data_IF_938107280400
#
_entry.id   IF_938107280400
#
_cell.length_a   1.000
_cell.length_b   1.000
_cell.length_c   1.000
_cell.angle_alpha   90.00
_cell.angle_beta   90.00
_cell.angle_gamma   90.00
#
_symmetry.space_group_name_H-M   'P 1'
#
loop_
_entity.id
_entity.type
_entity.pdbx_description
1 polymer ?
#
# COMPACT_ATOMS: atom_id res chain seq x y z
N UNK A 1 2.42 -27.31 -9.13
CA UNK A 1 1.17 -27.16 -9.11
C UNK A 1 0.76 -25.94 -9.12
N UNK A 2 0.17 -25.84 -10.28
CA UNK A 2 -0.26 -24.56 -11.08
C UNK A 2 -2.20 -24.41 -11.03
N UNK A 3 -2.36 -24.01 -10.04
CA UNK A 3 -3.83 -23.40 -9.94
C UNK A 3 -3.76 -22.38 -10.45
N UNK A 4 -5.44 -22.30 -11.22
CA UNK A 4 -5.43 -21.46 -12.23
C UNK A 4 -5.84 -19.86 -12.22
N UNK A 5 -6.35 -19.97 -10.72
CA UNK A 5 -6.55 -18.80 -9.93
C UNK A 5 -5.76 -17.70 -9.18
N UNK A 6 -4.16 -18.42 -9.28
CA UNK A 6 -3.04 -18.10 -8.20
C UNK A 6 -2.05 -17.47 -9.30
N UNK A 7 -1.37 -16.26 -8.63
CA UNK A 7 -0.02 -16.00 -9.19
C UNK A 7 0.95 -17.09 -9.30
N UNK A 8 1.45 -17.65 -10.28
CA UNK A 8 2.48 -18.23 -11.03
C UNK A 8 3.91 -18.00 -9.75
N UNK A 9 3.81 -18.21 -8.62
CA UNK A 9 4.86 -17.81 -7.91
C UNK A 9 5.47 -19.28 -7.13
N UNK A 10 6.70 -19.91 -8.19
CA UNK A 10 7.12 -21.12 -7.79
C UNK A 10 8.43 -20.98 -8.69
N UNK A 11 9.24 -22.38 -7.69
CA UNK A 11 10.84 -22.46 -8.28
C UNK A 11 11.14 -22.37 -10.19
N UNK A 12 9.87 -22.76 -10.45
CA UNK A 12 10.13 -23.17 -12.10
C UNK A 12 9.69 -21.50 -13.09
N UNK A 13 9.24 -20.75 -12.04
CA UNK A 13 9.12 -19.47 -13.08
C UNK A 13 10.29 -18.76 -12.55
N UNK A 14 11.18 -18.29 -14.15
CA UNK A 14 12.52 -17.48 -14.07
C UNK A 14 12.13 -16.46 -12.79
N UNK A 15 10.99 -16.00 -12.44
CA UNK A 15 11.08 -14.21 -11.52
C UNK A 15 11.37 -15.31 -10.59
N UNK A 16 11.26 -16.22 -9.57
CA UNK A 16 11.44 -16.72 -8.63
C UNK A 16 13.15 -16.25 -7.63
N UNK A 17 14.27 -16.32 -8.55
CA UNK A 17 15.26 -15.99 -8.75
C UNK A 17 14.87 -14.94 -7.43
N UNK A 18 13.90 -13.47 -8.09
CA UNK A 18 14.36 -12.08 -7.26
C UNK A 18 13.40 -11.90 -6.02
N UNK A 19 12.04 -12.65 -6.12
CA UNK A 19 11.36 -13.46 -4.83
C UNK A 19 11.75 -12.92 -3.40
N UNK A 20 13.06 -13.38 -3.22
CA UNK A 20 13.66 -12.79 -2.22
C UNK A 20 13.49 -11.39 -1.18
N UNK A 21 13.91 -10.53 -2.83
CA UNK A 21 13.49 -9.35 -2.74
C UNK A 21 12.11 -8.51 -2.08
N UNK A 22 11.09 -9.15 -2.71
CA UNK A 22 9.89 -8.85 -2.92
C UNK A 22 9.52 -9.28 -1.24
N UNK A 23 10.11 -10.57 -1.19
CA UNK A 23 9.57 -11.03 0.68
C UNK A 23 9.70 -10.51 1.45
N UNK A 24 11.15 -9.88 1.53
CA UNK A 24 11.75 -8.87 1.99
C UNK A 24 10.89 -7.71 2.61
N UNK A 25 10.55 -7.09 1.72
CA UNK A 25 9.96 -6.06 1.12
C UNK A 25 8.46 -6.50 2.21
N UNK A 26 7.84 -7.34 2.02
CA UNK A 26 6.42 -8.15 2.83
C UNK A 26 6.99 -8.20 3.80
N UNK A 27 7.97 -8.71 4.42
CA UNK A 27 8.30 -9.10 5.51
C UNK A 27 8.65 -7.55 6.62
N UNK A 28 9.45 -6.52 6.12
CA UNK A 28 9.54 -5.70 6.73
C UNK A 28 8.07 -4.86 6.93
N UNK A 29 6.93 -4.81 6.04
CA UNK A 29 5.71 -4.02 5.91
C UNK A 29 5.33 -4.89 6.87
N UNK A 30 5.20 -6.61 7.05
CA UNK A 30 3.85 -6.90 8.16
C UNK A 30 4.82 -6.90 9.19
N UNK A 31 6.25 -6.88 9.99
CA UNK A 31 6.41 -6.61 11.11
C UNK A 31 6.07 -5.55 11.97
N UNK A 32 6.48 -4.59 11.11
CA UNK A 32 5.28 -3.14 11.36
C UNK A 32 4.20 -2.89 11.96
N UNK A 33 2.98 -3.90 10.84
CA UNK A 33 1.65 -4.07 10.75
C UNK A 33 1.06 -4.67 11.35
N UNK A 34 1.87 -5.90 12.51
CA UNK A 34 1.72 -6.99 13.58
C UNK A 34 2.17 -6.16 14.73
N UNK A 35 2.56 -5.08 15.15
CA UNK A 35 2.97 -4.45 15.87
C UNK A 35 1.86 -3.68 16.78
N UNK A 36 1.80 -3.49 18.20
CA UNK A 36 1.04 -3.01 18.97
C UNK A 36 -0.38 -2.94 18.47
N UNK A 37 -1.42 -1.86 18.36
CA UNK A 37 -2.93 -1.84 18.61
C UNK A 37 -3.44 -1.27 16.84
N UNK A 38 -4.32 -1.34 16.55
CA UNK A 38 -4.94 -0.91 15.69
C UNK A 38 -5.12 0.28 16.16
N UNK A 39 -5.52 1.48 15.27
CA UNK A 39 -5.22 2.93 15.44
C UNK A 39 -6.45 3.91 15.00
N UNK A 40 -7.61 3.11 15.05
CA UNK A 40 -8.72 3.71 14.07
C UNK A 40 -9.39 4.43 15.42
N UNK A 41 -10.23 5.07 14.77
CA UNK A 41 -10.76 6.50 15.64
C UNK A 41 -12.55 6.00 15.92
N UNK A 42 -12.89 5.22 14.84
CA UNK A 42 -14.82 5.15 14.83
C UNK A 42 -15.45 3.78 14.76
N UNK A 43 -15.94 3.49 15.20
CA UNK A 43 -16.92 2.32 14.90
C UNK A 43 -17.79 2.32 13.81
N UNK A 44 -18.16 2.14 12.49
CA UNK A 44 -19.26 2.50 11.84
C UNK A 44 -19.91 1.18 11.71
N UNK A 45 -21.30 0.74 12.16
CA UNK A 45 -22.32 0.38 12.13
C UNK A 45 -22.60 -0.44 10.75
N UNK A 46 -22.66 -1.78 10.74
CA UNK A 46 -22.86 -2.50 9.75
C UNK A 46 -24.50 -3.03 9.84
N UNK A 47 -24.98 -2.03 8.78
CA UNK A 47 -26.96 -2.55 8.57
C UNK A 47 -27.19 -3.21 7.91
N UNK A 48 -26.43 -4.64 8.05
CA UNK A 48 -26.59 -6.07 7.56
C UNK A 48 -28.43 -6.52 7.25
N UNK A 49 -29.41 -5.85 7.85
CA UNK A 49 -30.29 -6.50 8.02
C UNK A 49 -31.02 -5.55 6.76
N UNK A 50 -31.01 -4.35 6.67
CA UNK A 50 -31.28 -3.86 5.47
C UNK A 50 -30.31 -4.26 4.14
N UNK A 51 -29.46 -5.11 3.76
CA UNK A 51 -29.21 -5.30 2.86
C UNK A 51 -29.81 -6.79 2.76
N UNK A 52 -30.90 -7.47 3.73
CA UNK A 52 -31.68 -8.58 4.00
C UNK A 52 -32.84 -8.64 3.54
N UNK A 53 -32.91 -7.29 3.28
CA UNK A 53 -34.52 -6.54 3.65
C UNK A 53 -34.59 -6.25 1.91
N UNK A 54 -33.58 -6.40 1.42
CA UNK A 54 -33.58 -5.69 -0.16
C UNK A 54 -34.62 -7.15 -0.75
N UNK A 55 -35.22 -6.50 -1.54
CA UNK A 55 -36.58 -7.09 -2.47
C UNK A 55 -35.84 -7.74 -3.55
N UNK A 56 -35.13 -7.97 -3.88
CA UNK A 56 -34.39 -8.38 -4.74
C UNK A 56 -33.50 -9.53 -5.01
N UNK A 57 -34.63 -10.81 -5.21
CA UNK A 57 -34.35 -12.06 -5.20
C UNK A 57 -34.23 -12.99 -3.91
N UNK A 58 -33.96 -13.71 -3.87
CA UNK A 58 -33.83 -15.30 -2.79
C UNK A 58 -32.25 -15.28 -2.41
N UNK A 59 -31.96 -14.68 -3.11
CA UNK A 59 -30.05 -14.76 -3.39
C UNK A 59 -28.93 -13.70 -2.99
N UNK A 60 -28.00 -12.80 -2.74
CA UNK A 60 -27.55 -12.18 -2.77
C UNK A 60 -25.59 -12.41 -2.78
N UNK A 61 -25.29 -12.34 -3.93
CA UNK A 61 -24.03 -12.84 -3.89
C UNK A 61 -23.13 -11.95 -3.84
N UNK A 62 -22.69 -11.85 -2.63
CA UNK A 62 -21.81 -10.80 -2.19
C UNK A 62 -20.05 -10.77 -2.46
N UNK A 63 -20.24 -11.18 -3.99
CA UNK A 63 -18.57 -11.21 -4.56
C UNK A 63 -18.28 -10.01 -4.57
N UNK A 64 -16.91 -9.70 -5.03
CA UNK A 64 -15.56 -8.51 -5.13
C UNK A 64 -15.97 -8.06 -6.64
N UNK A 65 -16.24 -8.68 -7.45
CA UNK A 65 -16.41 -8.20 -8.64
C UNK A 65 -17.84 -7.54 -9.28
N UNK A 66 -18.43 -7.54 -8.28
CA UNK A 66 -20.29 -6.84 -8.72
C UNK A 66 -20.19 -6.41 -7.22
N UNK A 67 -19.85 -5.01 -6.76
CA UNK A 67 -20.13 -4.84 -5.70
C UNK A 67 -21.81 -4.17 -5.30
N UNK A 68 -22.31 -3.87 -6.45
CA UNK A 68 -24.02 -3.26 -6.07
C UNK A 68 -24.89 -3.69 -4.88
N UNK A 69 -24.10 -5.04 -4.39
CA UNK A 69 -24.90 -5.38 -3.03
C UNK A 69 -24.11 -4.88 -1.77
N UNK A 70 -23.34 -3.76 -1.84
CA UNK A 70 -22.77 -3.01 -0.90
C UNK A 70 -23.40 -1.36 -1.65
N UNK A 71 -22.62 -0.91 -2.94
CA UNK A 71 -22.67 0.20 -2.85
C UNK A 71 -23.72 0.97 -2.80
N UNK A 72 -25.26 0.56 -3.78
CA UNK A 72 -26.49 0.88 -3.20
C UNK A 72 -27.09 1.44 -1.98
N UNK A 73 -26.00 0.62 -0.93
CA UNK A 73 -26.45 0.89 0.60
C UNK A 73 -26.13 2.69 1.11
N UNK A 74 -27.12 3.22 1.76
CA UNK A 74 -25.89 4.49 2.65
C UNK A 74 -24.52 4.17 3.04
N UNK A 75 -24.85 2.93 4.16
CA UNK A 75 -23.26 3.16 4.41
C UNK A 75 -22.03 2.69 3.55
N UNK A 76 -21.74 2.66 2.13
CA UNK A 76 -20.81 2.21 1.45
C UNK A 76 -20.79 3.97 1.23
N UNK A 77 -21.79 4.88 0.91
CA UNK A 77 -21.44 6.55 0.36
C UNK A 77 -21.04 7.32 2.03
N UNK A 78 -21.20 6.44 3.02
CA UNK A 78 -20.56 7.24 4.38
C UNK A 78 -19.44 6.72 4.51
N UNK A 79 -18.99 5.11 4.58
CA UNK A 79 -17.61 4.63 4.66
C UNK A 79 -16.86 5.40 3.59
N UNK A 80 -17.09 5.69 2.09
CA UNK A 80 -16.47 6.34 1.40
C UNK A 80 -16.04 7.78 1.54
N UNK A 81 -17.00 8.51 2.10
CA UNK A 81 -16.69 9.80 2.29
C UNK A 81 -15.56 10.04 3.86
N UNK A 82 -16.23 9.55 5.05
CA UNK A 82 -14.89 9.12 5.73
C UNK A 82 -13.27 8.55 5.78
N UNK A 83 -13.39 7.80 4.16
CA UNK A 83 -12.50 7.53 4.14
C UNK A 83 -11.22 8.18 3.34
N UNK A 84 -11.67 8.59 2.19
CA UNK A 84 -11.73 9.61 1.69
C UNK A 84 -11.04 11.52 2.42
N UNK A 85 -11.54 11.13 3.18
CA UNK A 85 -11.53 12.31 4.31
C UNK A 85 -10.61 12.11 5.30
N UNK A 86 -10.06 10.75 5.20
CA UNK A 86 -9.20 10.55 5.95
C UNK A 86 -9.44 10.02 7.73
N UNK A 87 -10.74 10.00 7.95
CA UNK A 87 -11.48 9.28 8.95
C UNK A 87 -10.70 7.60 9.25
N UNK A 88 -10.70 7.33 9.93
CA UNK A 88 -10.32 5.78 10.12
C UNK A 88 -11.59 4.88 11.33
N UNK A 89 -12.07 4.12 10.56
CA UNK A 89 -12.92 3.23 10.97
C UNK A 89 -12.90 1.97 10.80
N UNK A 90 -13.47 1.09 11.65
CA UNK A 90 -13.45 -0.56 11.55
C UNK A 90 -15.47 -0.36 11.07
N UNK A 91 -15.89 -1.74 10.56
CA UNK A 91 -17.13 -2.14 10.56
C UNK A 91 -17.24 -2.69 11.97
N UNK A 92 -18.22 -2.54 12.42
CA UNK A 92 -19.01 -3.43 13.76
C UNK A 92 -20.46 -4.04 13.20
N UNK A 93 -20.46 -4.97 14.10
CA UNK A 93 -21.62 -6.37 13.74
C UNK A 93 -22.68 -5.99 14.97
N UNK A 94 -23.84 -6.26 15.22
CA UNK A 94 -24.79 -6.58 16.31
C UNK A 94 -24.20 -7.37 16.82
N UNK A 95 -23.31 -8.39 16.73
CA UNK A 95 -23.33 -9.00 17.65
C UNK A 95 -21.54 -8.96 17.98
N UNK A 96 -20.85 -8.31 17.98
CA UNK A 96 -19.75 -7.48 18.41
C UNK A 96 -19.97 -6.03 19.56
N UNK A 97 -20.61 -5.50 18.55
CA UNK A 97 -21.55 -4.55 19.15
C UNK A 97 -21.86 -4.68 21.21
N UNK A 98 -23.04 -5.50 20.46
CA UNK A 98 -23.27 -6.42 22.03
C UNK A 98 -22.42 -6.34 22.95
N UNK A 99 -21.26 -6.87 23.07
CA UNK A 99 -20.39 -7.21 23.61
C UNK A 99 -18.75 -5.91 23.88
N UNK A 100 -19.50 -4.79 23.59
CA UNK A 100 -18.79 -3.03 23.48
C UNK A 100 -18.99 -2.80 25.01
N UNK A 101 -18.23 -2.45 25.57
CA UNK A 101 -18.48 -1.30 27.14
C UNK A 101 -17.74 0.03 27.33
N UNK A 102 -18.71 0.96 27.66
CA UNK A 102 -18.08 1.88 28.30
C UNK A 102 -16.85 2.00 28.57
N UNK A 103 -15.85 2.77 28.56
CA UNK A 103 -14.19 3.09 28.82
C UNK A 103 -14.01 4.79 28.94
N UNK A 104 -14.83 5.53 30.09
CA UNK A 104 -15.08 6.87 29.95
C UNK A 104 -15.88 7.09 28.83
N UNK A 105 -15.43 8.56 28.23
CA UNK A 105 -16.19 9.04 26.61
C UNK A 105 -15.99 7.94 25.64
N UNK A 106 -15.02 6.77 25.62
CA UNK A 106 -14.80 6.14 24.70
C UNK A 106 -15.44 5.09 25.15
N UNK A 107 -16.01 4.22 23.67
CA UNK A 107 -15.69 2.38 23.99
C UNK A 107 -14.77 1.42 23.19
N UNK A 108 -15.17 0.48 24.31
CA UNK A 108 -14.45 -0.38 23.95
C UNK A 108 -14.87 -1.83 23.67
N UNK A 109 -14.14 -2.33 22.62
CA UNK A 109 -14.68 -4.00 22.04
C UNK A 109 -14.17 -4.78 23.01
N UNK A 110 -15.13 -6.00 22.60
CA UNK A 110 -14.48 -7.14 23.23
C UNK A 110 -13.19 -7.44 23.27
N UNK A 111 -12.44 -7.37 22.13
CA UNK A 111 -10.89 -7.27 21.72
C UNK A 111 -10.12 -6.50 22.61
N UNK A 112 -10.20 -5.66 23.03
CA UNK A 112 -9.52 -4.49 23.65
C UNK A 112 -9.23 -3.45 23.39
N UNK A 113 -9.78 -2.81 21.78
CA UNK A 113 -9.12 -1.77 20.99
C UNK A 113 -10.32 -0.72 21.49
N UNK A 114 -10.00 0.25 21.77
CA UNK A 114 -10.58 2.03 21.62
C UNK A 114 -10.93 2.57 20.90
N UNK A 115 -12.11 2.94 20.65
CA UNK A 115 -12.45 3.54 19.52
C UNK A 115 -13.59 5.18 20.28
N UNK A 116 -13.49 6.12 20.15
CA UNK A 116 -14.47 7.65 20.24
C UNK A 116 -15.51 7.96 20.05
N UNK A 117 -16.29 6.85 19.44
CA UNK A 117 -17.11 7.59 18.42
C UNK A 117 -18.10 6.06 17.54
N UNK A 118 -19.69 5.61 17.96
CA UNK A 118 -20.16 4.47 16.99
C UNK A 118 -20.86 5.61 16.16
N UNK A 119 -20.56 5.48 14.77
CA UNK A 119 -21.40 5.85 13.70
C UNK A 119 -22.46 4.98 13.26
N UNK A 120 -23.98 5.46 13.18
CA UNK A 120 -24.86 4.47 12.68
C UNK A 120 -25.11 5.40 11.31
N UNK A 121 -24.50 4.16 9.70
CA UNK A 121 -25.44 4.75 8.57
C UNK A 121 -26.49 5.15 8.86
N UNK A 122 -27.10 6.09 7.66
CA UNK A 122 -28.71 5.92 7.81
C UNK A 122 -29.29 4.38 7.77
N UNK A 123 -30.07 4.17 8.22
CA UNK A 123 -30.40 2.71 8.57
C UNK A 123 -31.74 2.48 8.63
N UNK A 124 -32.63 1.74 8.20
CA UNK A 124 -34.35 1.45 7.85
C UNK A 124 -34.39 0.54 9.06
N UNK A 125 -34.01 -0.75 9.38
CA UNK A 125 -34.13 -2.09 10.04
C UNK A 125 -33.17 -2.19 10.82
N UNK A 126 -32.76 -2.07 12.16
CA UNK A 126 -32.26 -2.44 13.22
C UNK A 126 -32.92 -3.17 14.76
N UNK A 127 -32.46 -4.46 15.15
CA UNK A 127 -32.83 -5.25 16.23
C UNK A 127 -32.91 -4.15 17.38
N UNK A 128 -33.95 -4.35 18.22
CA UNK A 128 -34.22 -3.69 19.03
C UNK A 128 -33.18 -3.51 20.55
N UNK A 129 -32.38 -5.07 20.40
CA UNK A 129 -31.50 -5.43 21.14
C UNK A 129 -30.03 -3.92 20.93
N UNK A 130 -29.68 -4.37 19.45
CA UNK A 130 -28.94 -2.95 19.01
C UNK A 130 -29.31 -2.18 19.72
N UNK A 131 -30.60 -1.38 19.35
CA UNK A 131 -30.95 0.29 19.69
C UNK A 131 -30.69 0.32 21.21
N UNK A 132 -30.70 -0.81 21.82
CA UNK A 132 -30.89 -0.47 23.59
C UNK A 132 -29.87 -0.30 23.77
N UNK A 133 -28.75 -1.34 23.69
CA UNK A 133 -27.17 -1.11 23.40
C UNK A 133 -26.50 0.25 22.88
N UNK A 134 -26.67 0.66 21.99
CA UNK A 134 -26.49 1.71 21.80
C UNK A 134 -26.54 3.27 22.95
N UNK A 135 -28.11 2.85 23.14
CA UNK A 135 -28.86 4.18 23.76
C UNK A 135 -27.90 3.59 25.34
N UNK A 136 -28.01 2.56 25.97
CA UNK A 136 -27.10 2.31 27.25
C UNK A 136 -25.36 3.32 26.89
N UNK A 137 -24.96 3.06 26.24
CA UNK A 137 -23.43 3.06 25.63
C UNK A 137 -23.79 4.61 25.75
N UNK A 138 -24.76 5.56 25.01
CA UNK A 138 -24.63 6.71 24.79
C UNK A 138 -25.47 7.55 26.25
N UNK A 139 -25.74 6.66 26.97
CA UNK A 139 -26.20 7.06 28.43
C UNK A 139 -24.74 6.98 29.16
N UNK A 140 -23.57 6.48 29.49
CA UNK A 140 -22.83 5.79 29.71
C UNK A 140 -21.72 7.28 29.67
N UNK A 141 -22.04 8.32 28.25
CA UNK A 141 -20.99 8.94 27.92
C UNK A 141 -20.62 8.89 26.97
N UNK A 142 -20.47 7.50 25.89
CA UNK A 142 -20.01 7.43 24.73
C UNK A 142 -20.93 7.90 23.56
N UNK A 143 -19.69 8.55 22.51
CA UNK A 143 -20.50 9.88 21.35
C UNK A 143 -21.13 8.47 20.24
N UNK A 144 -22.34 8.62 20.14
CA UNK A 144 -23.03 7.58 19.39
C UNK A 144 -23.82 8.77 18.43
N UNK A 145 -23.11 8.44 17.03
CA UNK A 145 -23.75 9.20 16.32
C UNK A 145 -24.67 8.91 14.99
N UNK A 146 -25.85 9.57 14.89
CA UNK A 146 -26.85 8.49 13.70
C UNK A 146 -26.51 9.78 12.64
N UNK A 147 -26.63 9.02 11.29
CA UNK A 147 -26.10 9.91 9.56
C UNK A 147 -27.89 9.61 9.11
N UNK A 148 -27.83 11.55 9.10
CA UNK A 148 -28.96 11.77 8.42
C UNK A 148 -30.39 11.71 9.55
N UNK A 149 -30.24 9.96 9.79
CA UNK A 149 -32.41 9.59 10.61
C UNK A 149 -31.60 8.47 11.30
N UNK A 150 -32.60 8.44 12.20
CA UNK A 150 -32.75 7.19 13.12
C UNK A 150 -33.37 5.83 12.57
N UNK A 151 -32.72 4.47 13.06
CA UNK A 151 -33.48 3.46 12.46
C UNK A 151 -35.28 3.31 12.64
N UNK A 152 -35.80 2.99 11.25
CA UNK A 152 -36.95 3.61 11.27
C UNK A 152 -37.95 2.32 11.62
N UNK A 153 -37.76 0.84 11.61
CA UNK A 153 -38.15 -0.17 11.72
C UNK A 153 -36.99 -1.40 12.63
N UNK A 154 -38.05 -2.59 12.64
CA UNK A 154 -37.63 -3.65 13.46
C UNK A 154 -37.31 -4.99 12.27
N UNK A 155 -36.24 -5.63 12.52
CA UNK A 155 -36.03 -7.09 11.05
C UNK A 155 -37.57 -7.71 11.45
N UNK A 156 -37.82 -8.51 10.62
CA UNK A 156 -38.71 -9.95 11.02
C UNK A 156 -40.51 -9.06 11.33
N UNK A 157 -41.05 -10.48 11.85
CA UNK A 157 -42.26 -9.95 11.63
C UNK A 157 -42.98 -10.73 13.28
N UNK A 158 -42.51 -11.46 13.70
CA UNK A 158 -42.49 -11.60 15.46
C UNK A 158 -42.71 -11.12 15.79
N UNK A 159 -43.87 -10.48 16.75
CA UNK A 159 -44.07 -9.57 18.04
C UNK A 159 -43.85 -8.08 17.35
N UNK A 160 -44.34 -7.88 16.19
CA UNK A 160 -43.49 -6.66 15.50
C UNK A 160 -43.98 -5.68 16.07
N UNK A 161 -45.15 -5.16 16.72
CA UNK A 161 -45.97 -4.01 17.27
C UNK A 161 -44.77 -3.48 18.34
N UNK A 162 -45.01 -4.61 19.13
CA UNK A 162 -43.97 -4.81 20.46
C UNK A 162 -42.82 -3.96 20.27
N UNK A 163 -42.29 -5.12 19.39
CA UNK A 163 -40.61 -4.65 19.21
C UNK A 163 -40.77 -2.95 18.28
N UNK A 164 -41.61 -3.19 17.74
CA UNK A 164 -41.14 -1.43 17.14
C UNK A 164 -41.61 -0.65 18.11
N UNK A 165 -42.43 -0.31 18.59
CA UNK A 165 -42.80 0.68 20.27
C UNK A 165 -40.95 0.34 21.05
N UNK A 166 -40.98 -0.81 21.49
CA UNK A 166 -39.86 -1.23 21.91
C UNK A 166 -38.38 0.00 21.35
N UNK A 167 -38.08 0.00 19.94
CA UNK A 167 -37.27 0.15 19.47
C UNK A 167 -37.36 2.08 19.73
N UNK A 168 -38.80 2.69 19.22
CA UNK A 168 -38.58 3.73 19.41
C UNK A 168 -38.69 4.26 20.92
N UNK A 169 -38.82 3.47 21.76
CA UNK A 169 -38.72 3.84 23.28
C UNK A 169 -37.46 4.16 23.27
N UNK A 170 -36.20 2.88 22.47
CA UNK A 170 -34.55 2.89 23.05
C UNK A 170 -34.32 4.03 21.95
N UNK A 171 -34.55 4.71 21.27
CA UNK A 171 -34.34 5.81 20.63
C UNK A 171 -34.33 6.86 21.08
N UNK A 172 -35.45 7.41 22.21
CA UNK A 172 -36.14 8.33 22.38
C UNK A 172 -35.18 9.74 22.65
N UNK A 173 -34.14 9.44 22.89
CA UNK A 173 -33.05 10.59 23.21
C UNK A 173 -31.85 10.69 22.56
N UNK A 174 -32.41 9.83 21.42
CA UNK A 174 -30.96 9.99 20.10
C UNK A 174 -31.64 11.19 18.97
N UNK A 175 -30.76 11.76 18.74
CA UNK A 175 -31.45 12.26 17.54
C UNK A 175 -30.37 12.55 16.10
N UNK A 176 -30.39 12.73 14.84
CA UNK A 176 -29.61 12.33 13.99
C UNK A 176 -29.01 13.93 13.64
N UNK A 177 -27.80 13.64 13.41
CA UNK A 177 -26.62 14.40 12.93
C UNK A 177 -26.51 14.98 11.30
N UNK A 178 -27.13 15.86 11.04
CA UNK A 178 -27.05 16.70 9.74
C UNK A 178 -25.67 16.67 8.65
N UNK A 179 -24.52 16.21 10.22
CA UNK A 179 -22.92 16.49 9.28
C UNK A 179 -22.14 15.39 10.20
N UNK A 180 -22.18 14.78 10.12
CA UNK A 180 -21.58 13.47 10.97
C UNK A 180 -20.34 13.76 10.87
N UNK A 181 -19.43 14.24 9.88
CA UNK A 181 -17.85 14.78 10.07
C UNK A 181 -18.14 16.15 11.09
N UNK A 182 -18.72 16.66 11.48
CA UNK A 182 -18.99 17.91 12.14
C UNK A 182 -19.19 17.37 13.63
N UNK A 183 -19.84 16.40 13.92
CA UNK A 183 -20.06 15.38 15.17
C UNK A 183 -18.74 14.91 15.29
N UNK A 184 -18.16 14.25 14.42
CA UNK A 184 -16.86 13.46 15.33
C UNK A 184 -16.00 14.31 15.80
N UNK A 185 -15.83 15.59 14.87
CA UNK A 185 -14.77 16.85 15.31
C UNK A 185 -15.27 17.38 16.74
N UNK A 186 -16.41 17.16 17.50
CA UNK A 186 -16.92 17.31 18.80
C UNK A 186 -16.20 16.36 19.48
N UNK A 187 -15.70 14.87 19.46
CA UNK A 187 -15.00 14.03 19.65
C UNK A 187 -13.64 14.46 19.85
N UNK A 188 -12.60 13.44 20.22
CA UNK A 188 -10.98 13.73 20.30
C UNK A 188 -10.83 13.19 18.94
N UNK A 189 -11.71 12.49 17.88
CA UNK A 189 -11.31 11.69 16.61
C UNK A 189 -10.19 12.79 16.06
N UNK A 190 -9.58 12.39 14.93
CA UNK A 190 -8.79 13.21 13.87
C UNK A 190 -8.64 12.59 12.82
N UNK A 191 -8.96 13.35 11.90
CA UNK A 191 -8.76 12.78 9.81
C UNK A 191 -7.16 12.91 10.14
N UNK A 192 -6.63 11.78 8.89
CA UNK A 192 -5.32 12.56 8.71
C UNK A 192 -5.41 13.20 7.55
N UNK A 193 -4.98 14.54 7.31
CA UNK A 193 -5.09 15.11 6.62
C UNK A 193 -4.09 14.62 5.09
N UNK A 194 -3.46 13.93 5.09
CA UNK A 194 -2.72 13.00 4.12
C UNK A 194 -3.31 12.59 2.71
N UNK A 195 -4.67 12.17 3.05
CA UNK A 195 -5.48 11.77 2.03
C UNK A 195 -6.26 12.93 1.34
N UNK A 196 -7.31 14.05 1.84
CA UNK A 196 -7.67 14.73 1.00
C UNK A 196 -6.74 15.37 0.71
N UNK A 197 -5.46 15.89 1.10
CA UNK A 197 -4.06 16.90 0.86
C UNK A 197 -3.95 16.41 -0.41
N UNK A 198 -3.12 15.18 -0.21
CA UNK A 198 -2.07 14.68 -1.36
C UNK A 198 -2.39 13.42 -2.10
N UNK A 199 -4.06 12.92 -1.31
CA UNK A 199 -4.46 11.46 -1.98
C UNK A 199 -3.76 10.39 -1.79
N UNK A 200 -3.19 10.73 -0.32
CA UNK A 200 -2.06 9.33 0.30
C UNK A 200 -3.07 8.56 1.29
N UNK A 201 -3.13 6.97 0.89
CA UNK A 201 -3.68 5.93 1.68
C UNK A 201 -2.61 5.90 2.89
N UNK A 202 -3.36 5.33 3.71
CA UNK A 202 -2.74 4.91 5.11
C UNK A 202 -2.97 3.64 5.79
N UNK A 203 -2.43 2.59 6.87
CA UNK A 203 -2.62 2.38 7.28
C UNK A 203 -1.91 2.40 8.84
N UNK A 204 -2.77 3.17 10.68
CA UNK A 204 -2.51 3.10 11.37
C UNK A 204 -2.17 2.32 12.30
N UNK A 205 -1.12 2.37 12.82
CA UNK A 205 -0.99 1.47 14.85
C UNK A 205 -0.61 2.30 15.46
N UNK A 206 -0.78 1.91 16.77
CA UNK A 206 -0.47 2.65 18.08
C UNK A 206 0.12 1.59 19.02
N UNK A 207 1.26 2.21 19.71
CA UNK A 207 1.78 1.58 21.06
C UNK A 207 1.98 2.73 22.02
N UNK A 208 2.91 2.34 22.80
CA UNK A 208 2.88 3.10 24.17
C UNK A 208 3.67 4.53 23.91
N UNK A 209 4.54 4.15 23.45
CA UNK A 209 5.37 5.58 22.44
C UNK A 209 4.86 6.17 20.95
N UNK A 210 3.86 5.83 20.67
CA UNK A 210 3.52 6.38 19.29
C UNK A 210 3.06 5.74 18.36
N UNK A 211 3.15 6.00 17.30
CA UNK A 211 2.08 5.18 16.05
C UNK A 211 3.11 5.05 14.57
N UNK A 212 2.76 3.68 14.45
CA UNK A 212 3.27 3.39 12.78
C UNK A 212 2.43 3.78 11.94
N UNK A 213 2.73 4.45 11.01
CA UNK A 213 2.13 3.91 9.96
C UNK A 213 2.54 3.79 8.62
N UNK A 214 2.01 3.14 7.74
CA UNK A 214 2.15 2.49 6.51
C UNK A 214 1.79 3.68 5.42
N UNK A 215 2.50 4.10 4.48
CA UNK A 215 1.83 5.45 4.16
C UNK A 215 1.67 4.71 2.22
N UNK A 216 1.13 4.86 1.38
CA UNK A 216 1.13 4.55 0.32
C UNK A 216 0.85 5.88 -0.75
N UNK A 217 1.79 5.58 -1.53
CA UNK A 217 1.33 6.74 -2.80
C UNK A 217 0.25 6.26 -4.42
N UNK A 218 -1.23 6.00 -4.25
CA UNK A 218 -1.59 5.49 -5.35
C UNK A 218 -1.93 6.61 -6.56
N UNK A 219 -1.50 7.56 -6.58
CA UNK A 219 -1.99 8.70 -7.09
C UNK A 219 -1.16 8.24 -8.46
N UNK A 220 -1.33 8.93 -9.56
CA UNK A 220 -0.17 9.05 -10.55
C UNK A 220 0.87 10.34 -10.92
N UNK A 221 1.06 11.08 -9.23
CA UNK A 221 1.76 12.21 -8.94
C UNK A 221 3.14 12.02 -8.09
N UNK A 222 4.42 12.33 -7.78
CA UNK A 222 5.18 12.09 -7.02
C UNK A 222 4.90 13.02 -6.13
N UNK A 223 5.28 12.91 -4.91
CA UNK A 223 4.89 13.67 -3.71
C UNK A 223 6.25 14.38 -3.48
N UNK A 224 6.94 15.44 -3.29
CA UNK A 224 7.54 15.75 -2.64
C UNK A 224 7.60 16.90 -1.91
N UNK A 225 6.94 17.08 -0.62
CA UNK A 225 6.19 17.92 0.07
C UNK A 225 6.23 17.57 1.92
N UNK A 226 6.26 18.64 2.52
CA UNK A 226 6.00 18.33 3.79
C UNK A 226 4.08 18.04 4.11
N UNK A 227 4.05 16.77 4.64
CA UNK A 227 2.87 15.99 4.65
C UNK A 227 2.18 16.29 5.76
N UNK A 228 1.23 16.49 6.45
CA UNK A 228 0.59 17.13 7.92
C UNK A 228 0.25 15.90 8.65
N UNK A 229 0.34 15.36 9.67
CA UNK A 229 -0.12 14.29 10.53
C UNK A 229 -0.82 14.67 11.32
N UNK A 230 -2.77 13.87 11.75
CA UNK A 230 -3.39 13.97 12.06
C UNK A 230 -3.06 13.90 13.95
N UNK A 231 -1.73 13.64 14.39
CA UNK A 231 -1.71 13.56 15.11
C UNK A 231 -0.29 14.08 15.69
N UNK A 232 -0.02 14.60 17.42
CA UNK A 232 1.04 14.77 17.66
C UNK A 232 2.17 14.28 17.40
N UNK A 233 3.66 14.36 16.70
CA UNK A 233 4.42 13.86 16.42
C UNK A 233 6.01 14.76 16.86
N UNK A 234 6.25 14.54 17.85
CA UNK A 234 7.34 15.29 18.50
C UNK A 234 8.75 15.03 18.07
N UNK A 235 8.91 13.54 17.55
CA UNK A 235 9.90 13.22 16.35
C UNK A 235 9.29 12.10 15.41
N UNK A 236 9.76 11.99 14.20
CA UNK A 236 9.62 10.69 13.20
C UNK A 236 10.44 10.23 12.64
N UNK A 237 10.55 8.72 12.52
CA UNK A 237 11.46 8.21 11.87
C UNK A 237 10.84 7.24 10.45
N UNK A 238 11.72 7.64 9.44
CA UNK A 238 11.24 7.21 8.43
C UNK A 238 11.82 6.01 8.35
N UNK A 239 11.28 5.05 7.36
CA UNK A 239 11.84 3.38 7.35
C UNK A 239 11.46 2.99 5.78
N UNK A 240 12.18 2.93 5.17
CA UNK A 240 11.80 2.38 3.71
C UNK A 240 11.86 0.72 3.42
N UNK A 241 10.93 0.24 3.69
CA UNK A 241 10.46 -0.83 3.58
C UNK A 241 11.22 -1.89 2.21
N UNK A 242 11.06 -0.89 1.03
CA UNK A 242 12.31 -1.48 -0.36
C UNK A 242 13.71 -1.92 0.01
N UNK A 243 13.85 -1.15 0.94
CA UNK A 243 15.39 -0.75 0.85
C UNK A 243 16.02 -0.89 2.28
N UNK A 244 15.40 -0.77 3.40
CA UNK A 244 15.57 -1.21 4.81
C UNK A 244 16.09 -0.22 5.55
N UNK A 245 16.54 0.89 4.69
CA UNK A 245 17.14 2.47 5.27
C UNK A 245 16.09 2.55 6.56
N UNK A 246 16.92 3.36 7.39
CA UNK A 246 15.66 4.51 8.06
C UNK A 246 16.40 5.59 8.50
N UNK A 247 15.80 6.65 8.95
CA UNK A 247 16.27 8.11 9.47
C UNK A 247 14.93 9.34 10.38
N UNK A 248 15.74 9.90 10.59
CA UNK A 248 14.95 11.10 10.93
C UNK A 248 14.44 11.78 10.05
N UNK A 249 12.91 11.86 10.55
CA UNK A 249 12.74 12.74 9.44
C UNK A 249 12.72 14.57 9.49
N UNK A 250 12.93 15.14 8.00
CA UNK A 250 12.68 16.62 8.40
C UNK A 250 11.40 16.92 8.64
N UNK A 251 11.13 17.68 9.86
CA UNK A 251 9.95 18.07 10.38
C UNK A 251 9.62 19.44 10.26
N UNK A 252 8.28 20.12 9.92
CA UNK A 252 7.90 21.57 10.11
C UNK A 252 6.72 21.26 10.96
N UNK A 253 7.05 22.33 12.31
CA UNK A 253 5.78 22.37 13.17
C UNK A 253 5.04 22.99 12.51
N UNK A 254 3.45 23.03 12.44
CA UNK A 254 2.30 23.71 12.75
C UNK A 254 1.48 23.94 14.32
N UNK A 255 1.82 24.56 14.68
CA UNK A 255 1.55 24.53 16.47
C UNK A 255 1.50 22.99 17.09
N UNK A 256 0.74 22.33 17.62
CA UNK A 256 0.92 20.54 17.73
C UNK A 256 0.87 19.96 16.85
N UNK A 257 0.80 19.88 15.47
CA UNK A 257 0.71 19.41 14.69
C UNK A 257 2.16 19.01 13.73
N UNK A 258 2.73 18.02 13.75
CA UNK A 258 4.08 18.18 12.61
C UNK A 258 3.77 17.69 11.41
N UNK A 259 3.97 18.29 10.14
CA UNK A 259 4.14 18.48 9.09
C UNK A 259 5.87 17.52 8.86
N UNK A 260 5.59 16.33 7.82
CA UNK A 260 6.94 15.59 7.72
C UNK A 260 7.34 15.84 6.39
N UNK A 261 8.57 15.70 5.78
CA UNK A 261 8.67 15.89 4.50
C UNK A 261 8.70 14.10 3.80
N UNK A 262 8.22 14.21 2.81
CA UNK A 262 8.25 12.83 2.51
C UNK A 262 7.95 12.80 1.29
N UNK A 263 9.36 12.10 0.27
CA UNK A 263 9.50 11.93 -0.66
C UNK A 263 8.85 10.44 -1.68
N UNK A 264 7.98 10.59 -2.24
CA UNK A 264 7.25 9.25 -2.81
C UNK A 264 7.06 9.52 -4.08
N UNK A 265 7.16 7.92 -5.32
CA UNK A 265 6.88 8.08 -6.46
C UNK A 265 5.70 7.89 -6.25
N UNK A 266 4.48 7.66 -7.87
CA UNK A 266 3.75 6.62 -8.05
C UNK A 266 3.93 5.46 -7.49
N UNK A 267 2.77 4.93 -6.69
CA UNK A 267 3.03 3.18 -6.23
C UNK A 267 3.76 3.04 -5.46
N UNK A 268 4.68 4.00 -4.48
CA UNK A 268 5.72 3.66 -3.69
C UNK A 268 4.80 4.14 -2.04
N UNK A 269 5.40 2.88 -1.53
CA UNK A 269 5.25 3.26 -0.36
C UNK A 269 5.86 3.52 1.17
N UNK A 270 5.94 4.03 2.23
CA UNK A 270 6.70 4.03 3.49
C UNK A 270 6.17 4.00 4.49
N UNK A 271 7.19 3.91 5.42
CA UNK A 271 6.73 3.38 6.96
C UNK A 271 7.15 4.74 7.91
N UNK A 272 6.39 5.55 8.59
CA UNK A 272 6.44 6.28 9.45
C UNK A 272 6.22 5.72 10.83
N UNK A 273 7.59 5.78 11.78
CA UNK A 273 7.08 5.78 13.34
C UNK A 273 7.31 7.02 13.99
N UNK A 274 5.99 7.78 14.62
CA UNK A 274 5.74 8.55 15.56
C UNK A 274 6.35 8.24 16.49
N UNK A 275 6.69 9.34 17.47
CA UNK A 275 7.50 9.26 18.47
C UNK A 275 7.07 10.46 19.83
N UNK A 276 7.17 9.92 21.05
CA UNK A 276 6.38 11.25 22.13
C UNK A 276 7.61 12.12 22.63
N UNK A 277 8.79 11.69 21.76
CA UNK A 277 10.49 12.85 21.88
C UNK A 277 10.91 12.81 20.33
N UNK A 278 11.70 13.69 20.48
CA UNK A 278 12.36 13.97 19.04
C UNK A 278 13.31 13.15 19.20
N UNK A 279 13.12 12.93 17.54
CA UNK A 279 14.01 11.91 16.98
C UNK A 279 15.70 11.74 17.23
N UNK A 280 16.40 10.74 17.69
CA UNK A 280 17.47 10.83 17.63
C UNK A 280 18.65 10.07 16.69
N UNK A 281 19.60 10.34 16.14
CA UNK A 281 20.75 9.40 15.51
C UNK A 281 20.42 9.92 13.83
N UNK A 282 21.24 9.39 12.88
CA UNK A 282 20.97 9.69 11.25
C UNK A 282 19.98 9.87 10.74
N UNK A 283 19.90 11.47 10.35
CA UNK A 283 18.60 11.71 9.41
C UNK A 283 18.38 10.91 8.33
N UNK A 284 17.45 11.64 7.69
CA UNK A 284 16.72 10.48 6.44
C UNK A 284 17.82 11.20 5.39
N UNK A 285 18.15 10.85 4.08
CA UNK A 285 18.40 11.14 3.31
C UNK A 285 17.28 11.06 1.80
N UNK A 286 17.08 12.69 2.30
CA UNK A 286 16.72 13.23 0.77
C UNK A 286 16.79 13.18 -0.42
N UNK A 287 16.22 12.63 -1.64
CA UNK A 287 17.08 12.70 -2.79
C UNK A 287 16.70 13.78 -3.52
N UNK A 288 17.49 14.62 -3.33
CA UNK A 288 17.61 16.11 -4.44
C UNK A 288 18.54 15.33 -5.50
N UNK A 289 17.69 15.67 -6.40
CA UNK A 289 18.72 15.71 -7.98
C UNK A 289 19.20 16.80 -8.43
N UNK A 290 20.62 16.86 -8.54
CA UNK A 290 21.12 18.29 -9.56
C UNK A 290 21.55 18.45 -10.28
N UNK A 291 21.11 19.04 -11.57
CA UNK A 291 21.22 18.72 -12.96
C UNK A 291 20.31 18.19 -13.51
N UNK A 292 20.77 17.63 -14.50
CA UNK A 292 19.92 16.98 -15.82
C UNK A 292 20.37 15.19 -15.60
N UNK A 293 19.13 14.77 -16.00
CA UNK A 293 19.31 13.30 -16.25
C UNK A 293 20.53 13.09 -17.39
N UNK A 294 21.94 12.15 -17.13
CA UNK A 294 22.79 11.95 -18.35
C UNK A 294 21.98 10.27 -18.94
N UNK A 295 22.49 10.10 -20.05
CA UNK A 295 21.96 8.47 -20.78
C UNK A 295 23.48 7.70 -20.50
N UNK A 296 23.89 6.54 -19.96
CA UNK A 296 24.71 5.66 -20.76
C UNK A 296 24.26 5.30 -21.91
N UNK A 297 25.47 5.89 -22.86
CA UNK A 297 25.47 5.69 -24.03
C UNK A 297 26.26 4.87 -24.75
N UNK A 298 27.49 4.05 -24.04
CA UNK A 298 28.31 3.08 -24.31
C UNK A 298 27.67 2.08 -24.96
N UNK A 299 28.35 1.00 -25.39
CA UNK A 299 28.39 -0.86 -26.01
C UNK A 299 27.75 -1.12 -24.65
N UNK A 300 27.06 -2.18 -25.24
CA UNK A 300 26.19 -3.09 -23.56
C UNK A 300 26.76 -4.85 -24.45
N UNK A 301 27.61 -5.24 -23.29
CA UNK A 301 27.73 -7.03 -23.68
C UNK A 301 26.19 -7.14 -22.95
N UNK A 302 25.94 -8.32 -23.48
CA UNK A 302 24.40 -8.88 -23.21
C UNK A 302 24.62 -10.58 -22.96
N UNK A 303 24.86 -11.31 -22.27
CA UNK A 303 25.13 -12.62 -22.03
C UNK A 303 23.46 -13.30 -21.13
N UNK A 304 23.72 -14.58 -21.46
CA UNK A 304 22.29 -15.01 -21.06
C UNK A 304 22.57 -15.95 -19.78
N UNK A 305 22.04 -16.03 -18.92
CA UNK A 305 22.66 -16.95 -17.34
C UNK A 305 22.13 -18.25 -17.24
N UNK A 306 21.04 -17.78 -17.26
CA UNK A 306 19.75 -19.14 -16.66
C UNK A 306 18.92 -18.63 -17.77
N UNK A 307 17.76 -19.71 -17.72
CA UNK A 307 16.53 -19.90 -18.04
C UNK A 307 16.40 -21.31 -19.54
N UNK A 308 15.24 -20.93 -19.92
CA UNK A 308 15.26 -22.09 -21.10
C UNK A 308 14.24 -21.15 -22.55
N UNK A 309 14.10 -21.97 -23.41
CA UNK A 309 14.75 -23.79 -23.26
C UNK A 309 16.37 -23.63 -23.54
N UNK A 310 17.16 -22.78 -23.82
CA UNK A 310 18.48 -22.87 -24.20
C UNK A 310 18.72 -21.23 -23.93
N UNK A 311 19.81 -21.35 -23.66
CA UNK A 311 20.68 -20.14 -23.70
C UNK A 311 20.76 -19.47 -25.01
N UNK A 312 20.25 -18.18 -25.33
CA UNK A 312 20.50 -17.62 -26.74
C UNK A 312 22.34 -17.30 -26.30
N UNK A 313 22.89 -17.53 -27.60
CA UNK A 313 24.48 -16.36 -27.87
C UNK A 313 24.76 -15.38 -27.38
N UNK A 314 25.53 -14.80 -26.78
CA UNK A 314 25.72 -13.81 -26.72
C UNK A 314 25.55 -12.46 -27.43
N UNK A 315 25.53 -11.38 -27.12
CA UNK A 315 25.81 -10.34 -28.28
C UNK A 315 25.97 -9.09 -27.88
N UNK A 316 26.51 -7.86 -28.93
CA UNK A 316 26.25 -6.63 -28.14
C UNK A 316 25.63 -5.55 -28.38
N UNK A 317 25.26 -4.66 -28.26
CA UNK A 317 24.31 -3.09 -28.59
C UNK A 317 24.79 -2.24 -28.16
N UNK A 318 24.35 -1.33 -28.94
CA UNK A 318 24.42 0.59 -27.98
C UNK A 318 23.05 0.77 -27.91
N UNK A 319 22.23 0.40 -28.53
CA UNK A 319 20.65 0.50 -28.56
C UNK A 319 19.58 -0.60 -27.63
N UNK A 320 19.47 -0.39 -26.29
CA UNK A 320 18.44 -1.00 -25.10
C UNK A 320 17.18 -1.79 -26.18
N UNK A 321 16.81 -2.22 -25.75
CA UNK A 321 15.61 -3.01 -26.93
C UNK A 321 15.06 -3.87 -25.83
N UNK A 322 14.30 -4.73 -26.36
CA UNK A 322 13.53 -5.82 -25.52
C UNK A 322 14.42 -7.05 -25.97
N UNK A 323 15.31 -8.66 -25.76
CA UNK A 323 15.78 -9.10 -26.43
C UNK A 323 14.86 -9.79 -27.09
N UNK A 324 13.44 -9.91 -26.54
CA UNK A 324 12.91 -10.28 -27.54
C UNK A 324 13.07 -10.08 -28.99
N UNK A 325 13.27 -9.17 -29.48
CA UNK A 325 13.41 -8.68 -30.74
C UNK A 325 14.41 -8.79 -31.42
N UNK A 326 15.16 -9.66 -30.68
CA UNK A 326 16.79 -9.78 -31.12
C UNK A 326 16.88 -11.18 -32.09
N UNK A 327 15.35 -11.78 -31.85
CA UNK A 327 15.17 -13.57 -33.00
C UNK A 327 14.40 -14.39 -32.29
N UNK A 328 14.42 -15.13 -33.11
CA UNK A 328 13.44 -16.77 -32.45
C UNK A 328 14.04 -17.29 -31.13
N UNK A 329 15.40 -17.05 -31.21
CA UNK A 329 16.04 -18.00 -30.27
C UNK A 329 15.57 -16.79 -28.69
N UNK A 330 15.54 -15.74 -28.87
CA UNK A 330 15.33 -14.51 -28.23
C UNK A 330 14.22 -14.59 -27.60
N UNK A 331 13.08 -14.57 -28.43
CA UNK A 331 11.65 -14.35 -28.49
C UNK A 331 11.35 -15.66 -26.92
N UNK A 332 11.72 -16.75 -27.32
CA UNK A 332 10.95 -17.94 -26.45
C UNK A 332 11.36 -17.77 -25.20
N UNK A 333 13.03 -17.42 -25.07
CA UNK A 333 13.69 -17.26 -24.09
C UNK A 333 13.03 -16.92 -22.53
N UNK A 334 12.64 -16.95 -22.05
CA UNK A 334 12.00 -16.82 -20.33
C UNK A 334 13.38 -17.30 -18.90
N UNK A 335 13.89 -16.56 -18.66
CA UNK A 335 15.21 -16.37 -17.86
C UNK A 335 15.84 -14.94 -17.76
N UNK A 336 17.28 -15.10 -17.22
CA UNK A 336 18.11 -13.94 -16.96
C UNK A 336 18.97 -13.54 -18.04
N UNK A 337 19.20 -12.36 -17.64
CA UNK A 337 20.79 -12.04 -18.78
C UNK A 337 21.49 -11.29 -17.90
N UNK A 338 22.44 -11.13 -18.22
CA UNK A 338 23.44 -9.42 -17.98
C UNK A 338 23.89 -8.60 -18.70
N UNK A 339 23.14 -7.36 -18.45
CA UNK A 339 24.09 -6.51 -19.23
C UNK A 339 25.05 -5.90 -18.86
N UNK A 340 26.21 -5.59 -19.62
CA UNK A 340 27.41 -5.10 -18.72
C UNK A 340 27.77 -3.75 -19.68
N UNK A 341 28.33 -2.79 -19.28
CA UNK A 341 29.20 -1.99 -19.56
C UNK A 341 29.32 -1.06 -18.67
N UNK A 342 30.73 -0.34 -19.51
CA UNK A 342 31.72 0.72 -18.70
C UNK A 342 31.66 1.92 -19.63
N UNK A 343 31.40 2.93 -18.48
CA UNK A 343 30.96 4.67 -18.62
C UNK A 343 31.70 4.86 -17.85
N UNK A 344 31.77 7.04 -17.96
CA UNK A 344 32.32 7.65 -17.54
C UNK A 344 31.46 8.86 -16.78
N UNK A 345 32.01 9.36 -15.84
CA UNK A 345 31.25 10.53 -15.89
C UNK A 345 31.71 11.51 -15.18
N UNK A 346 31.25 12.97 -15.01
CA UNK A 346 32.24 14.34 -15.16
C UNK A 346 32.41 14.58 -13.97
N UNK A 347 31.69 14.09 -12.66
CA UNK A 347 32.00 13.98 -11.29
C UNK A 347 31.73 12.90 -10.42
N UNK A 348 32.88 12.29 -9.49
CA UNK A 348 32.75 11.51 -8.52
C UNK A 348 31.54 12.18 -7.50
N UNK A 349 30.51 10.87 -6.87
CA UNK A 349 29.92 11.32 -5.91
C UNK A 349 28.81 9.99 -6.08
N UNK A 350 27.31 10.47 -5.55
CA UNK A 350 25.88 10.13 -5.64
C UNK A 350 25.54 10.18 -6.65
N UNK A 351 24.69 9.30 -7.08
CA UNK A 351 24.03 9.85 -8.20
C UNK A 351 22.72 8.45 -7.81
N UNK A 352 21.53 8.77 -8.54
CA UNK A 352 20.51 8.56 -8.41
C UNK A 352 20.63 7.84 -10.25
N UNK A 353 20.14 6.73 -10.48
CA UNK A 353 20.29 5.21 -11.25
C UNK A 353 19.34 5.13 -11.87
N UNK A 354 18.25 5.53 -12.97
CA UNK A 354 17.17 5.02 -13.19
C UNK A 354 17.62 3.96 -14.56
N UNK A 355 16.70 2.66 -14.20
CA UNK A 355 16.73 1.79 -15.55
C UNK A 355 15.83 2.37 -16.66
N UNK A 356 15.35 3.12 -16.15
CA UNK A 356 13.98 3.61 -17.66
C UNK A 356 12.90 1.97 -16.97
N UNK A 357 13.00 1.52 -18.64
CA UNK A 357 12.00 0.72 -18.63
C UNK A 357 12.47 -0.79 -18.38
N UNK A 358 12.35 -1.80 -17.26
CA UNK A 358 12.96 -3.02 -17.08
C UNK A 358 11.72 -4.03 -17.16
N UNK A 359 12.02 -5.39 -17.87
CA UNK A 359 10.93 -6.26 -17.95
C UNK A 359 11.55 -7.29 -17.65
N UNK A 360 11.58 -8.11 -16.50
CA UNK A 360 10.43 -7.63 -15.29
C UNK A 360 11.41 -7.40 -13.83
N UNK A 361 12.42 -7.74 -13.59
CA UNK A 361 13.38 -7.32 -12.84
C UNK A 361 14.48 -7.16 -12.32
N UNK A 362 14.95 -6.48 -12.51
CA UNK A 362 16.90 -6.25 -12.09
C UNK A 362 17.52 -6.37 -11.21
N UNK A 363 18.86 -6.94 -11.12
CA UNK A 363 19.56 -6.66 -9.88
C UNK A 363 21.04 -5.77 -10.34
N UNK A 364 21.69 -5.22 -9.99
CA UNK A 364 22.08 -4.25 -10.03
C UNK A 364 23.79 -4.27 -9.15
N UNK A 365 24.60 -4.10 -10.21
CA UNK A 365 26.44 -4.17 -9.51
C UNK A 365 26.80 -3.11 -10.06
N UNK A 366 27.48 -2.14 -9.21
CA UNK A 366 28.46 -1.08 -9.62
C UNK A 366 29.80 -1.09 -9.01
N UNK A 367 30.79 -1.36 -10.12
CA UNK A 367 31.91 -1.75 -9.45
C UNK A 367 32.42 -2.68 -8.52
N UNK A 368 31.07 -3.88 -9.36
CA UNK A 368 31.15 -5.15 -7.98
C UNK A 368 30.65 -5.24 -7.39
N UNK A 369 30.13 -4.37 -6.54
CA UNK A 369 29.21 -4.06 -5.75
C UNK A 369 27.53 -3.99 -5.91
N UNK A 370 27.38 -5.07 -4.80
CA UNK A 370 25.96 -4.76 -5.26
C UNK A 370 24.90 -3.69 -4.52
N UNK A 371 23.93 -2.81 -5.46
CA UNK A 371 23.48 -2.04 -5.43
C UNK A 371 21.85 -2.34 -4.72
N UNK A 372 21.48 -3.68 -5.22
CA UNK A 372 20.33 -4.51 -4.67
C UNK A 372 19.50 -4.75 -5.71
N UNK A 373 18.35 -4.98 -6.04
CA UNK A 373 17.38 -5.44 -6.54
C UNK A 373 16.10 -5.00 -6.77
N UNK A 374 15.76 -4.37 -7.88
CA UNK A 374 14.42 -3.97 -8.22
C UNK A 374 13.39 -4.74 -9.08
N UNK A 375 12.48 -4.75 -8.43
CA UNK A 375 10.86 -5.63 -9.05
C UNK A 375 9.88 -5.02 -9.29
N UNK A 376 10.01 -3.57 -9.30
CA UNK A 376 8.61 -2.80 -9.03
C UNK A 376 8.99 -1.15 -9.91
N UNK A 377 8.27 -0.33 -10.52
CA UNK A 377 8.50 0.98 -10.82
C UNK A 377 8.75 1.67 -9.71
N UNK A 378 9.16 2.88 -9.72
CA UNK A 378 10.09 3.16 -11.22
C UNK A 378 11.34 2.18 -10.74
N UNK A 379 12.18 1.73 -11.62
CA UNK A 379 13.34 1.09 -11.69
C UNK A 379 14.17 1.98 -11.11
N UNK A 380 14.61 2.49 -9.60
CA UNK A 380 15.42 3.46 -9.76
C UNK A 380 16.45 2.89 -8.32
N UNK A 381 17.49 3.27 -8.40
CA UNK A 381 18.56 2.51 -6.88
C UNK A 381 19.46 4.13 -7.15
N UNK A 382 19.89 4.53 -5.27
CA UNK A 382 21.14 5.40 -4.84
C UNK A 382 21.99 4.60 -5.67
N UNK A 383 22.83 4.87 -6.71
CA UNK A 383 24.26 4.65 -6.59
C UNK A 383 25.54 5.54 -5.74
N UNK A 384 25.56 4.90 -4.76
CA UNK A 384 26.68 5.51 -3.58
C UNK A 384 27.85 5.19 -4.10
N UNK A 385 29.25 6.22 -4.46
CA UNK A 385 30.41 6.11 -4.44
C UNK A 385 30.79 5.65 -5.97
N UNK A 386 29.77 6.68 -6.75
CA UNK A 386 30.56 6.35 -8.56
C UNK A 386 31.89 6.95 -8.59
N UNK A 387 32.75 6.75 -9.56
CA UNK A 387 34.32 6.99 -9.70
C UNK A 387 33.82 7.33 -10.74
N UNK A 388 35.23 8.31 -11.25
CA UNK A 388 35.17 8.64 -12.53
C UNK A 388 34.61 8.06 -13.82
N UNK A 389 35.83 6.41 -13.66
CA UNK A 389 35.24 5.68 -14.63
C UNK A 389 34.80 4.22 -13.80
N UNK A 390 33.39 3.74 -14.43
CA UNK A 390 32.56 2.39 -14.15
C UNK A 390 32.49 1.51 -14.41
N UNK A 391 32.47 0.43 -13.70
CA UNK A 391 31.86 -0.92 -14.38
C UNK A 391 29.88 -0.97 -14.09
N UNK A 392 29.31 -0.80 -14.53
CA UNK A 392 27.56 -1.41 -14.23
C UNK A 392 27.53 -3.04 -14.78
N UNK A 393 26.92 -3.52 -14.10
CA UNK A 393 26.15 -4.98 -14.03
C UNK A 393 25.01 -5.18 -13.72
N UNK A 394 23.89 -5.29 -15.03
CA UNK A 394 22.76 -5.56 -14.47
C UNK A 394 22.13 -6.45 -15.01
N UNK A 395 21.54 -7.83 -14.18
CA UNK A 395 21.22 -8.94 -14.01
C UNK A 395 19.57 -8.75 -14.29
N UNK A 396 19.22 -8.73 -15.37
CA UNK A 396 17.33 -8.93 -16.26
C UNK A 396 16.96 -10.15 -15.86
N UNK A 397 15.74 -10.34 -15.39
CA UNK A 397 14.69 -11.26 -15.05
C UNK A 397 13.59 -11.46 -16.25
N UNK A 398 13.22 -12.22 -16.77
CA UNK A 398 12.04 -12.12 -17.78
C UNK A 398 10.91 -13.15 -17.17
N UNK A 399 9.75 -12.73 -17.46
CA UNK A 399 8.81 -14.14 -16.91
C UNK A 399 8.79 -15.05 -18.14
N UNK A 400 8.18 -16.01 -18.29
CA UNK A 400 8.34 -17.47 -18.52
C UNK A 400 6.74 -17.03 -20.13
N UNK A 401 6.20 -15.72 -20.09
CA UNK A 401 5.36 -15.63 -21.24
C UNK A 401 5.56 -15.99 -22.16
N UNK A 402 6.89 -15.63 -22.97
CA UNK A 402 6.94 -16.05 -24.15
C UNK A 402 6.90 -17.49 -24.51
N UNK A 403 7.83 -17.98 -23.44
CA UNK A 403 8.12 -19.51 -23.06
C UNK A 403 6.94 -20.50 -23.40
N UNK A 404 5.75 -19.62 -22.16
CA UNK A 404 4.63 -21.15 -22.30
C UNK A 404 3.85 -20.23 -23.71
N UNK A 405 3.79 -19.59 -24.58
CA UNK A 405 3.28 -19.38 -25.61
C UNK A 405 4.01 -20.18 -27.06
N UNK A 406 5.49 -20.16 -26.64
CA UNK A 406 6.07 -21.39 -27.75
C UNK A 406 5.51 -22.73 -27.40
N UNK A 407 5.01 -22.76 -26.35
CA UNK A 407 4.97 -24.22 -26.21
C UNK A 407 3.58 -24.45 -26.63
N UNK A 408 2.64 -23.61 -26.07
CA UNK A 408 1.17 -23.89 -26.55
C UNK A 408 1.26 -23.68 -28.01
N UNK A 409 1.85 -22.97 -28.91
CA UNK A 409 1.98 -23.06 -30.61
C UNK A 409 2.37 -24.33 -30.77
N UNK A 410 3.30 -25.02 -30.20
CA UNK A 410 4.30 -26.24 -30.72
C UNK A 410 3.72 -26.97 -30.63
N UNK A 411 2.45 -27.13 -29.89
CA UNK A 411 1.36 -28.20 -28.97
C UNK A 411 2.34 -29.04 -28.68
N UNK A 412 3.14 -28.68 -27.37
CA UNK A 412 3.85 -29.63 -26.76
C UNK A 412 2.86 -30.09 -25.87
N UNK A 413 3.24 -31.11 -25.11
CA UNK A 413 2.38 -31.64 -23.79
C UNK A 413 2.93 -31.00 -22.36
N UNK A 414 2.50 -29.29 -21.95
CA UNK A 414 2.97 -29.39 -21.15
C UNK A 414 2.23 -28.97 -19.71
N UNK A 415 0.75 -28.84 -20.33
CA UNK A 415 -0.02 -29.30 -19.15
C UNK A 415 -0.48 -30.37 -18.50
N UNK A 416 0.30 -30.80 -18.15
CA UNK A 416 0.51 -32.38 -17.60
C UNK A 416 0.16 -32.45 -16.25
N UNK A 417 -1.29 -32.32 -15.99
CA UNK A 417 -1.45 -32.29 -14.34
C UNK A 417 -2.57 -33.61 -13.89
N UNK A 418 -2.13 -33.85 -12.76
CA UNK A 418 -2.73 -35.19 -12.65
C UNK A 418 -4.64 -35.42 -11.88
N UNK A 419 -4.96 -33.94 -11.63
CA UNK A 419 -6.32 -33.47 -10.91
C UNK A 419 -7.03 -32.68 -11.24
N UNK A 420 -6.26 -31.75 -12.32
CA UNK A 420 -7.01 -29.85 -12.93
C UNK A 420 -7.04 -29.80 -14.07
N UNK A 421 -8.81 -29.21 -14.23
CA UNK A 421 -8.62 -28.55 -15.52
C UNK A 421 -8.02 -27.28 -15.60
N UNK A 422 -6.71 -27.06 -16.05
CA UNK A 422 -6.20 -26.08 -16.36
C UNK A 422 -6.86 -24.84 -17.19
N UNK A 423 -7.42 -23.92 -16.77
CA UNK A 423 -8.52 -22.78 -17.44
C UNK A 423 -7.95 -21.33 -17.59
N UNK A 424 -8.55 -20.64 -18.32
CA UNK A 424 -8.46 -19.13 -18.23
C UNK A 424 -9.63 -18.44 -17.32
N UNK A 425 -9.04 -17.07 -16.91
CA UNK A 425 -9.50 -16.40 -15.83
C UNK A 425 -11.41 -16.49 -16.51
N UNK A 426 -11.72 -16.62 -17.54
CA UNK A 426 -13.36 -17.14 -18.13
C UNK A 426 -13.82 -18.27 -18.00
N UNK A 427 -13.06 -19.45 -17.46
CA UNK A 427 -13.47 -20.85 -17.04
C UNK A 427 -13.22 -21.79 -18.07
N UNK A 428 -12.50 -21.06 -19.55
CA UNK A 428 -12.43 -21.59 -20.42
C UNK A 428 -10.94 -22.70 -20.55
N UNK A 429 -10.98 -23.63 -21.49
CA UNK A 429 -9.61 -24.44 -21.89
C UNK A 429 -8.23 -23.04 -22.16
N UNK A 430 -7.45 -23.07 -21.18
CA UNK A 430 -6.37 -21.90 -21.45
C UNK A 430 -5.75 -22.30 -22.29
N UNK A 431 -5.43 -21.17 -23.08
CA UNK A 431 -4.38 -21.67 -24.66
C UNK A 431 -3.53 -20.06 -24.51
N UNK A 432 -2.22 -19.99 -24.82
CA UNK A 432 -1.37 -19.34 -24.40
C UNK A 432 -0.96 -18.53 -25.86
N UNK A 433 -1.18 -19.37 -26.94
CA UNK A 433 -0.90 -19.87 -28.52
C UNK A 433 -0.89 -18.33 -29.34
N UNK A 434 -1.51 -17.46 -28.53
CA UNK A 434 -2.17 -16.12 -29.28
C UNK A 434 -1.56 -14.92 -28.12
N UNK A 435 -1.18 -15.39 -27.14
CA UNK A 435 -0.31 -13.89 -26.34
C UNK A 435 0.31 -13.44 -27.58
N UNK A 436 0.07 -12.12 -26.81
CA UNK A 436 1.12 -11.06 -27.50
C UNK A 436 2.63 -11.30 -27.29
N UNK A 437 3.87 -10.92 -28.11
CA UNK A 437 5.00 -11.34 -27.59
C UNK A 437 4.96 -10.11 -26.37
N UNK A 438 5.40 -11.26 -24.85
CA UNK A 438 6.04 -10.06 -23.71
C UNK A 438 7.22 -9.38 -24.25
N UNK A 439 7.22 -8.24 -23.92
CA UNK A 439 8.55 -7.39 -24.06
C UNK A 439 9.73 -8.19 -22.62
N UNK A 440 10.79 -8.28 -22.73
CA UNK A 440 11.80 -9.29 -21.64
C UNK A 440 13.16 -8.04 -21.98
N UNK A 441 13.88 -8.35 -20.83
CA UNK A 441 15.27 -7.53 -20.62
C UNK A 441 14.94 -6.51 -20.31
N UNK A 442 16.26 -5.64 -20.37
CA UNK A 442 16.78 -4.09 -20.48
C UNK A 442 16.24 -3.35 -21.32
N UNK A 443 15.13 -2.01 -21.40
CA UNK A 443 14.96 -1.23 -22.57
C UNK A 443 14.93 0.43 -22.53
N UNK A 444 15.75 0.33 -20.71
CA UNK A 444 15.88 1.86 -21.25
C UNK A 444 15.09 3.03 -21.27
N UNK A 445 15.66 3.95 -21.47
CA UNK A 445 17.15 4.78 -21.33
C UNK A 445 17.85 3.97 -19.75
N UNK A 446 18.95 4.00 -19.75
CA UNK A 446 19.33 3.69 -18.89
C UNK A 446 20.39 5.25 -18.25
N UNK A 447 19.97 6.23 -16.94
CA UNK A 447 20.36 7.58 -16.56
C UNK A 447 20.74 7.82 -15.78
N UNK A 448 21.92 8.58 -15.28
CA UNK A 448 22.55 8.86 -13.86
C UNK A 448 22.12 10.26 -14.20
N UNK A 449 21.58 10.77 -12.80
CA UNK A 449 21.36 11.71 -12.38
C UNK A 449 22.10 12.19 -11.13
N UNK A 450 23.10 13.16 -10.79
CA UNK A 450 23.49 13.59 -9.77
C UNK A 450 23.08 14.00 -8.44
N UNK A 451 22.99 13.61 -7.49
CA UNK A 451 22.35 13.57 -6.12
C UNK A 451 23.43 14.97 -5.55
N UNK A 452 22.51 16.02 -4.69
CA UNK A 452 23.30 16.77 -3.87
C UNK A 452 23.75 15.78 -2.47
N UNK A 453 25.19 16.32 -2.39
CA UNK A 453 25.48 16.21 -1.01
C UNK A 453 24.06 17.08 0.04
N UNK A 454 24.22 15.42 1.23
CA UNK A 454 23.15 15.93 1.97
C UNK A 454 23.76 17.11 2.56
N UNK A 455 22.37 18.19 3.16
CA UNK A 455 22.87 19.64 3.29
C UNK A 455 23.59 19.80 4.29
N UNK A 456 24.70 20.22 4.62
CA UNK A 456 25.63 19.93 6.06
C UNK A 456 24.78 20.49 7.53
N UNK A 457 24.74 19.48 8.72
CA UNK A 457 23.78 19.93 9.56
C UNK A 457 24.14 21.05 10.20
N UNK A 458 22.74 21.96 10.01
CA UNK A 458 23.45 22.99 10.42
C UNK A 458 23.26 22.94 12.22
N UNK A 459 24.25 23.32 12.86
CA UNK A 459 24.36 23.20 14.26
C UNK A 459 23.07 23.02 15.38
N UNK A 460 22.93 22.11 15.60
CA UNK A 460 21.77 22.01 16.56
C UNK A 460 21.52 23.55 17.79
N UNK A 461 20.80 24.22 17.66
CA UNK A 461 20.18 25.89 18.23
C UNK A 461 20.05 24.64 19.56
N UNK A 462 21.09 25.49 20.49
CA UNK A 462 21.35 25.20 22.11
C UNK A 462 20.35 25.20 22.40
N UNK A 463 19.74 24.64 23.43
CA UNK A 463 18.60 24.88 24.20
C UNK A 463 18.51 26.41 25.30
N UNK A 464 17.39 26.90 25.10
CA UNK A 464 17.99 28.08 26.08
C UNK A 464 18.12 28.01 27.33
N UNK A 465 19.00 28.15 27.86
CA UNK A 465 19.42 28.13 29.33
C UNK A 465 18.66 28.13 29.94
N UNK A 466 17.58 27.19 31.40
CA UNK A 466 16.89 27.63 32.32
C UNK A 466 17.03 29.05 32.40
N UNK A 467 16.12 30.17 32.81
CA UNK A 467 17.23 31.49 34.28
C UNK A 467 16.43 30.72 35.13
N UNK A 468 18.18 30.85 36.16
CA UNK A 468 17.52 30.27 37.55
C UNK A 468 16.95 31.40 38.27
N UNK A 469 15.95 31.16 38.80
CA UNK A 469 15.57 31.71 39.89
C UNK A 469 14.63 30.73 41.24
#
# INVERSE_FOLDING_TARGET
WLFYASTEMNPRNPIWRDVPALNSYIARVQAVLQEGSPANDVLLYWPIYDVWHSDQGLNINMTVHHRDWFEKFPVAALAGKLWQNGWTFDFISDRQLAACRPDGVNVKTAGGTRYRAIVVPATIHMPVATAEKLAALAKAGVKVIYDSSLPADVPGLQNLDTRRAALKSALSAAQPAPDVEAALRTTRSQPEPMTPTHGLEFVRRSNATGRWYFITNRTSKPIDDFVELGVPAPGVLILDPLTGRSGAAALRRQGRLSAVRLQLEPGASIILRTLDRYASGPRWQYTNATGDPVSITSPWSVTFLAGGPQLPPPYETKELRPWSAQGPAYEVFGGTAVYKTNFEVPAAGNYLLDLGQVAQSARVRLNGKDLGTVWCAPFRLTAEGVQLNNTLEIEVTSTAANRIRDLDRRKVLWKNFYDINFVNMDYKPFDASNWPLAPSGLQGPVQLTRLSAPAAAAPARKAPARPAK
#
